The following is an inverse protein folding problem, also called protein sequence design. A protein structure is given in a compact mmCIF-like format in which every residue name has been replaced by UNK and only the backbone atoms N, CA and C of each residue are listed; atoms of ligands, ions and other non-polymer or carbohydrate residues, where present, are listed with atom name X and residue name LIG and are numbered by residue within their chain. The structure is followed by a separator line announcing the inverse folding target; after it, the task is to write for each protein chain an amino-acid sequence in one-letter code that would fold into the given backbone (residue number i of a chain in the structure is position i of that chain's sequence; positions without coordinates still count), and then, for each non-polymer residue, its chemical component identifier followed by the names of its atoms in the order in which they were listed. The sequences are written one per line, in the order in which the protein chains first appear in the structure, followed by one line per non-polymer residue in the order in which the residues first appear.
data_IF_865592305754
#
_entry.id   IF_865592305754
#
_cell.length_a   1.000
_cell.length_b   1.000
_cell.length_c   1.000
_cell.angle_alpha   90.00
_cell.angle_beta   90.00
_cell.angle_gamma   90.00
#
_symmetry.space_group_name_H-M   'P 1'
#
loop_
_entity.id
_entity.type
_entity.pdbx_description
1 polymer ?
#
# COMPACT_ATOMS: atom_id res chain seq x y z
N UNK A 1 15.45 -22.23 -0.33
CA UNK A 1 15.91 -20.55 -0.62
C UNK A 1 14.68 -19.63 -0.38
N UNK A 2 15.08 -19.03 0.55
CA UNK A 2 14.04 -17.97 0.49
C UNK A 2 14.92 -16.41 0.27
N UNK A 3 13.68 -15.78 -0.97
CA UNK A 3 14.46 -14.44 -1.48
C UNK A 3 13.58 -13.88 -0.67
N UNK A 4 14.02 -13.40 0.65
CA UNK A 4 13.77 -11.93 1.65
C UNK A 4 14.13 -10.70 0.95
N UNK A 5 13.75 -10.07 -0.51
CA UNK A 5 14.01 -8.88 -1.36
C UNK A 5 12.90 -8.54 -0.85
N UNK A 6 12.79 -7.54 0.17
CA UNK A 6 11.32 -7.05 0.17
C UNK A 6 12.26 -5.85 1.47
N UNK A 7 11.92 -4.43 0.74
CA UNK A 7 12.60 -3.40 1.73
C UNK A 7 11.04 -2.93 1.66
N UNK A 8 11.05 -2.98 3.32
CA UNK A 8 9.98 -2.43 3.89
C UNK A 8 10.01 -0.81 3.83
N UNK A 9 8.70 -0.47 3.09
CA UNK A 9 8.58 0.82 3.20
C UNK A 9 6.90 1.42 3.48
N UNK A 10 6.64 2.63 3.39
CA UNK A 10 5.95 3.49 3.77
C UNK A 10 5.64 4.15 2.11
N UNK A 11 4.24 4.29 1.65
CA UNK A 11 4.08 4.86 0.52
C UNK A 11 3.10 5.42 0.60
N UNK A 12 2.75 6.81 0.61
CA UNK A 12 2.00 7.28 0.98
C UNK A 12 1.47 7.86 -0.57
N UNK A 13 -0.20 7.22 -1.04
CA UNK A 13 -0.92 7.26 -2.04
C UNK A 13 -1.98 7.35 -2.15
N UNK A 14 -2.57 8.26 -3.24
CA UNK A 14 -3.88 8.69 -4.33
C UNK A 14 -4.72 7.44 -4.06
N UNK A 15 -5.57 7.60 -3.49
CA UNK A 15 -6.75 6.18 -3.52
C UNK A 15 -8.22 6.54 -5.13
N UNK A 16 -7.49 6.23 -5.72
CA UNK A 16 -8.44 6.46 -6.77
C UNK A 16 -9.69 5.21 -7.19
N UNK A 17 -9.98 4.26 -6.45
CA UNK A 17 -11.07 2.74 -6.23
C UNK A 17 -9.97 2.05 -5.28
N UNK A 18 -11.79 2.08 -4.41
CA UNK A 18 -11.69 0.49 -3.10
C UNK A 18 -12.99 -0.04 -3.05
N UNK A 19 -12.43 -1.22 -2.50
CA UNK A 19 -13.91 -2.21 -2.09
C UNK A 19 -13.96 -1.26 -0.99
N UNK A 20 -14.07 -0.72 -0.48
CA UNK A 20 -14.54 -0.11 1.11
C UNK A 20 -14.37 1.16 0.88
N UNK A 21 -15.34 1.76 1.81
CA UNK A 21 -15.56 3.48 1.92
C UNK A 21 -14.73 3.73 2.38
N UNK A 22 -13.38 5.01 1.87
CA UNK A 22 -12.29 5.49 2.69
C UNK A 22 -13.31 7.22 2.67
N UNK A 23 -13.31 8.07 4.35
CA UNK A 23 -13.61 9.58 3.79
C UNK A 23 -11.92 10.38 3.41
N UNK A 24 -10.74 9.27 3.45
CA UNK A 24 -9.93 10.36 3.29
C UNK A 24 -9.21 9.81 1.71
N UNK A 25 -9.06 10.54 0.53
CA UNK A 25 -8.57 10.38 -0.67
C UNK A 25 -7.34 10.02 -0.69
N UNK A 26 -6.25 9.57 0.42
CA UNK A 26 -4.72 9.68 0.31
C UNK A 26 -4.73 8.87 1.74
N UNK A 27 -3.96 7.89 1.74
CA UNK A 27 -3.29 7.09 3.06
C UNK A 27 -2.15 6.13 2.42
N UNK A 28 -1.11 5.66 3.93
CA UNK A 28 -0.17 5.08 3.74
C UNK A 28 -0.54 3.67 3.80
N UNK A 29 0.38 3.46 2.79
CA UNK A 29 0.15 1.57 2.30
C UNK A 29 2.11 1.19 3.03
N UNK A 30 1.86 0.25 3.37
CA UNK A 30 2.87 -0.52 3.89
C UNK A 30 3.11 -1.56 3.60
N UNK A 31 4.34 -1.99 2.98
CA UNK A 31 4.70 -3.41 3.05
C UNK A 31 5.72 -3.56 2.46
N UNK A 32 6.17 -4.88 1.95
CA UNK A 32 7.38 -4.98 1.11
C UNK A 32 7.68 -4.98 -0.48
N UNK A 33 8.01 -3.84 -0.97
CA UNK A 33 7.78 -3.49 -2.42
C UNK A 33 9.06 -3.78 -2.61
N UNK A 34 9.79 -4.08 -4.38
CA UNK A 34 10.52 -3.84 -4.59
C UNK A 34 10.73 -2.10 -4.91
N UNK A 35 10.32 -1.48 -6.60
CA UNK A 35 10.67 -0.25 -7.24
C UNK A 35 9.42 0.20 -7.78
N UNK A 36 8.49 0.30 -6.64
CA UNK A 36 7.29 1.25 -6.98
C UNK A 36 7.68 2.56 -8.30
N UNK A 37 7.01 2.89 -8.81
CA UNK A 37 7.56 4.09 -9.63
C UNK A 37 6.55 5.15 -9.43
N UNK A 38 6.78 6.59 -9.35
CA UNK A 38 6.10 7.97 -9.10
C UNK A 38 4.88 8.01 -10.71
N UNK A 39 3.89 8.17 -10.56
CA UNK A 39 2.81 8.62 -11.52
C UNK A 39 2.41 7.45 -12.25
N UNK A 40 2.50 6.20 -11.52
CA UNK A 40 2.24 4.84 -11.92
C UNK A 40 1.14 4.67 -11.22
N UNK A 41 0.01 3.74 -11.48
CA UNK A 41 -1.41 3.10 -10.85
C UNK A 41 -0.52 1.55 -10.86
N UNK A 42 -1.22 1.36 -9.23
CA UNK A 42 -0.93 -0.16 -8.33
C UNK A 42 -2.41 -0.62 -8.20
N UNK A 43 -2.57 -2.14 -8.24
CA UNK A 43 -3.56 -2.35 -7.13
C UNK A 43 -3.08 -3.28 -6.08
N UNK A 44 -3.07 -2.47 -4.86
CA UNK A 44 -2.80 -3.34 -3.63
C UNK A 44 -3.81 -4.25 -3.20
N UNK A 45 -3.39 -5.56 -2.27
CA UNK A 45 -4.01 -6.30 -1.77
C UNK A 45 -3.61 -6.67 -0.41
N UNK A 46 -4.84 -6.75 0.64
CA UNK A 46 -4.04 -6.36 2.16
C UNK A 46 -5.37 -5.87 3.01
N UNK A 47 -5.02 -5.67 3.98
CA UNK A 47 -6.01 -4.99 5.22
C UNK A 47 -5.55 -4.36 5.79
N UNK A 48 -6.38 -3.28 6.48
CA UNK A 48 -6.54 -2.35 7.55
C UNK A 48 -5.97 -2.57 9.15
N UNK A 49 -4.20 -1.06 8.81
CA UNK A 49 -4.36 -1.60 10.80
C UNK A 49 -4.64 -0.22 11.17
N UNK A 50 -4.66 0.43 12.33
CA UNK A 50 -3.85 1.38 12.70
C UNK A 50 -2.81 1.07 13.52
N UNK A 51 -1.98 2.23 13.31
CA UNK A 51 -0.47 2.32 13.46
C UNK A 51 -0.78 2.92 15.22
N UNK A 52 0.66 2.81 15.93
CA UNK A 52 0.82 3.23 17.59
C UNK A 52 0.33 4.58 17.57
N UNK A 53 0.08 5.49 16.61
CA UNK A 53 -0.18 6.89 16.76
C UNK A 53 -1.89 6.85 16.44
N UNK A 54 -2.68 6.03 16.28
CA UNK A 54 -3.80 5.87 15.83
C UNK A 54 -4.12 6.10 14.22
N UNK A 55 -3.20 6.21 13.44
CA UNK A 55 -3.68 6.62 12.49
C UNK A 55 -3.88 5.16 11.45
N UNK A 56 -4.90 5.15 10.45
CA UNK A 56 -4.78 4.43 9.77
C UNK A 56 -3.98 4.09 8.21
N UNK A 57 -3.68 2.98 8.24
CA UNK A 57 -2.53 2.02 7.66
C UNK A 57 -2.97 1.25 6.44
N UNK A 58 -2.56 0.99 5.29
CA UNK A 58 -3.31 -0.10 4.73
C UNK A 58 -2.15 -1.28 4.15
N UNK A 59 -1.83 -2.74 5.75
CA UNK A 59 -0.84 -3.44 5.19
C UNK A 59 -0.75 -4.02 3.85
N UNK A 60 -0.18 -3.56 3.01
CA UNK A 60 -0.37 -4.60 1.78
C UNK A 60 0.41 -5.48 1.59
N UNK A 61 -0.15 -6.66 1.19
CA UNK A 61 0.36 -8.45 1.19
C UNK A 61 0.55 -8.81 -0.33
N UNK A 62 0.19 -8.04 -1.28
CA UNK A 62 0.58 -8.60 -1.99
C UNK A 62 0.40 -7.00 -3.06
N UNK A 63 0.94 -6.89 -4.47
CA UNK A 63 0.81 -5.94 -5.32
C UNK A 63 0.71 -5.94 -6.56
N UNK A 64 0.08 -4.98 -7.25
CA UNK A 64 0.28 -5.50 -8.94
C UNK A 64 0.58 -4.32 -9.63
N UNK A 65 1.31 -3.81 -10.64
CA UNK A 65 1.63 -2.85 -11.66
C UNK A 65 0.02 -2.73 -12.59
N UNK A 66 -0.78 -1.10 -12.72
CA UNK A 66 -2.00 -1.59 -13.97
C UNK A 66 -1.21 -0.69 -14.72
N UNK A 67 -1.10 -1.45 -15.94
CA UNK A 67 -0.79 -0.70 -17.30
C UNK A 67 -1.76 -0.22 -17.59
#
# INVERSE_FOLDING_TARGET
MAFVNGFFSINRVNVSSSSFVLAEKEIDVVGHFGRLQAGHAYRFLGHFKRNPRHQWQFVATSYRHLN
#
